data_IF_888931555841
#
_entry.id   IF_888931555841
#
_cell.length_a   1.000
_cell.length_b   1.000
_cell.length_c   1.000
_cell.angle_alpha   90.00
_cell.angle_beta   90.00
_cell.angle_gamma   90.00
#
_symmetry.space_group_name_H-M   'P 1'
#
loop_
_entity.id
_entity.type
_entity.pdbx_description
1 polymer ?
#
# COMPACT_ATOMS: atom_id res chain seq x y z
N UNK A 1 -14.65 -17.68 -29.75
CA UNK A 1 -14.57 -17.10 -28.62
C UNK A 1 -14.60 -18.56 -27.29
N UNK A 2 -12.92 -18.90 -27.46
CA UNK A 2 -12.70 -19.71 -26.47
C UNK A 2 -13.19 -20.19 -25.17
N UNK A 3 -14.60 -20.71 -24.62
CA UNK A 3 -14.61 -20.81 -23.40
C UNK A 3 -13.86 -21.67 -22.38
N UNK A 4 -13.06 -21.02 -22.35
CA UNK A 4 -11.94 -21.25 -20.87
C UNK A 4 -12.67 -22.26 -20.01
N UNK A 5 -12.50 -23.55 -19.79
CA UNK A 5 -13.16 -23.98 -18.87
C UNK A 5 -12.49 -24.19 -17.65
N UNK A 6 -12.46 -23.32 -16.82
CA UNK A 6 -12.19 -22.95 -15.34
C UNK A 6 -12.56 -24.16 -14.64
N UNK A 7 -12.09 -25.41 -14.82
CA UNK A 7 -12.40 -26.15 -13.92
C UNK A 7 -10.94 -26.32 -13.03
N UNK A 8 -10.56 -25.92 -11.80
CA UNK A 8 -9.87 -25.87 -11.01
C UNK A 8 -9.39 -27.05 -10.12
N UNK A 9 -8.51 -27.64 -10.13
CA UNK A 9 -8.79 -29.09 -8.97
C UNK A 9 -8.49 -28.70 -7.68
N UNK A 10 -8.27 -27.28 -7.48
CA UNK A 10 -8.01 -27.53 -5.98
C UNK A 10 -8.17 -25.52 -5.70
N UNK A 11 -9.92 -25.47 -5.82
CA UNK A 11 -10.34 -24.54 -5.38
C UNK A 11 -9.66 -23.75 -3.42
N UNK A 12 -9.53 -24.70 -2.86
CA UNK A 12 -8.90 -23.80 -0.92
C UNK A 12 -7.77 -23.58 -1.05
N UNK A 13 -6.69 -24.47 -2.10
CA UNK A 13 -4.91 -24.33 -2.07
C UNK A 13 -5.14 -22.54 -2.97
N UNK A 14 -5.75 -22.86 -4.07
CA UNK A 14 -5.55 -21.02 -4.37
C UNK A 14 -6.48 -20.37 -3.61
N UNK A 15 -7.28 -20.07 -2.62
CA UNK A 15 -7.24 -19.45 -1.53
C UNK A 15 -6.28 -18.99 -0.87
N UNK A 16 -5.78 -19.69 -0.42
CA UNK A 16 -4.97 -19.77 0.39
C UNK A 16 -3.26 -19.26 -0.41
N UNK A 17 -3.39 -19.56 -0.93
CA UNK A 17 -2.30 -19.08 -1.82
C UNK A 17 -2.28 -17.10 -2.29
N UNK A 18 -3.55 -17.17 -2.62
CA UNK A 18 -4.02 -15.88 -3.09
C UNK A 18 -4.02 -14.83 -1.58
N UNK A 19 -4.22 -15.26 -0.02
CA UNK A 19 -4.02 -14.87 1.28
C UNK A 19 -2.69 -14.56 1.76
N UNK A 20 -1.29 -15.24 1.08
CA UNK A 20 -0.47 -14.75 1.18
C UNK A 20 0.36 -14.17 0.26
N UNK A 21 -0.32 -13.51 -0.54
CA UNK A 21 0.33 -12.98 -2.32
C UNK A 21 0.79 -11.41 -1.63
N UNK A 22 0.17 -10.52 -0.51
CA UNK A 22 0.60 -9.05 -0.54
C UNK A 22 1.67 -9.32 0.27
N UNK A 23 1.63 -10.36 1.52
CA UNK A 23 3.38 -10.22 1.96
C UNK A 23 4.32 -11.05 0.80
N UNK A 24 3.70 -11.30 0.16
CA UNK A 24 5.03 -12.14 -1.04
C UNK A 24 5.42 -10.92 -1.66
N UNK A 25 5.04 -10.13 -2.38
CA UNK A 25 5.22 -9.15 -3.07
C UNK A 25 5.56 -8.06 -2.34
N UNK A 26 5.65 -7.58 -0.77
CA UNK A 26 6.14 -6.74 -0.42
C UNK A 26 7.14 -7.54 0.28
N UNK A 27 7.70 -8.64 0.18
CA UNK A 27 8.93 -9.30 0.42
C UNK A 27 8.94 -10.07 1.87
N UNK A 28 7.97 -9.99 2.71
CA UNK A 28 7.58 -9.97 4.14
C UNK A 28 6.78 -11.45 4.40
N UNK A 29 6.89 -12.06 3.24
CA UNK A 29 6.53 -13.55 3.22
C UNK A 29 7.87 -14.59 3.77
N UNK A 30 7.48 -15.79 4.82
CA UNK A 30 9.27 -16.63 4.88
C UNK A 30 8.52 -17.40 3.56
N UNK A 31 10.27 -17.57 3.64
CA UNK A 31 11.14 -18.26 2.69
C UNK A 31 10.68 -19.53 2.17
N UNK A 32 9.89 -20.74 3.10
CA UNK A 32 9.30 -21.95 2.81
C UNK A 32 8.35 -21.75 2.09
N UNK A 33 7.30 -20.71 2.79
CA UNK A 33 6.36 -20.05 2.09
C UNK A 33 6.34 -19.24 0.69
N UNK A 34 7.45 -18.74 0.39
CA UNK A 34 7.62 -18.35 -0.59
C UNK A 34 7.66 -19.15 -1.75
N UNK A 35 8.60 -20.26 -1.41
CA UNK A 35 8.73 -21.80 -2.32
C UNK A 35 7.14 -22.31 -3.08
N UNK A 36 6.50 -22.54 -1.55
CA UNK A 36 5.17 -23.28 -2.05
C UNK A 36 4.51 -22.35 -2.75
N UNK A 37 4.34 -21.28 -2.79
CA UNK A 37 3.65 -20.05 -3.46
C UNK A 37 3.67 -19.90 -4.94
N UNK A 38 5.22 -19.52 -5.57
CA UNK A 38 6.09 -20.22 -6.48
C UNK A 38 5.94 -21.30 -7.32
N UNK A 39 5.85 -22.98 -6.67
CA UNK A 39 5.65 -23.76 -7.31
C UNK A 39 4.21 -23.89 -7.44
N UNK A 40 3.11 -23.41 -6.86
CA UNK A 40 1.63 -23.38 -7.14
C UNK A 40 1.46 -22.37 -8.41
N UNK A 41 1.93 -21.13 -8.33
CA UNK A 41 1.89 -20.68 -9.58
C UNK A 41 2.79 -20.94 -11.04
N UNK A 42 3.49 -21.93 -10.75
CA UNK A 42 4.05 -22.51 -12.05
C UNK A 42 3.15 -23.57 -12.31
N UNK A 43 2.18 -24.03 -11.64
CA UNK A 43 1.13 -25.30 -11.95
C UNK A 43 -0.14 -24.02 -11.91
N UNK A 44 -0.98 -23.40 -11.60
CA UNK A 44 -1.89 -22.59 -11.84
C UNK A 44 -2.05 -21.53 -12.45
N UNK A 45 -2.46 -21.09 -13.54
CA UNK A 45 -2.88 -20.49 -14.67
C UNK A 45 -3.63 -19.25 -14.05
N UNK A 46 -4.29 -19.69 -12.93
CA UNK A 46 -5.38 -18.70 -13.10
C UNK A 46 -4.61 -17.75 -11.65
N UNK A 47 -4.11 -18.49 -10.63
CA UNK A 47 -3.46 -17.59 -9.78
C UNK A 47 -2.11 -16.81 -10.33
N UNK A 48 -1.65 -17.30 -11.31
CA UNK A 48 -0.52 -16.62 -12.11
C UNK A 48 -1.36 -15.45 -12.85
N UNK A 49 -2.36 -15.39 -13.63
CA UNK A 49 -2.81 -14.15 -13.69
C UNK A 49 -3.50 -13.29 -12.97
N UNK A 50 -3.59 -13.43 -11.86
CA UNK A 50 -3.93 -12.58 -10.68
C UNK A 50 -3.04 -12.29 -10.18
N UNK A 51 -1.57 -12.91 -10.01
CA UNK A 51 -0.21 -12.63 -9.47
C UNK A 51 0.54 -11.28 -10.47
N UNK A 52 -0.03 -11.67 -11.60
CA UNK A 52 0.74 -10.80 -13.14
C UNK A 52 -0.15 -9.44 -13.13
N UNK A 53 -1.37 -9.26 -12.27
CA UNK A 53 -2.05 -8.39 -12.85
C UNK A 53 -1.87 -7.47 -11.62
N UNK A 54 -2.06 -7.62 -10.45
CA UNK A 54 -1.27 -7.26 -9.10
C UNK A 54 -0.31 -7.05 -9.42
N UNK A 55 0.90 -7.24 -9.51
CA UNK A 55 2.11 -7.18 -9.64
C UNK A 55 2.26 -5.88 -10.66
N UNK A 56 1.47 -5.74 -12.18
CA UNK A 56 1.70 -5.08 -12.76
C UNK A 56 1.00 -3.75 -12.01
N UNK A 57 0.13 -3.95 -11.48
CA UNK A 57 -0.60 -2.48 -10.90
C UNK A 57 0.69 -2.17 -10.22
N UNK A 58 1.38 -2.52 -9.09
CA UNK A 58 2.05 -2.29 -8.57
C UNK A 58 3.40 -1.73 -9.22
N UNK A 59 3.61 -1.85 -10.17
CA UNK A 59 4.87 -1.53 -10.72
C UNK A 59 4.09 0.08 -11.65
N UNK A 60 2.87 0.23 -12.12
CA UNK A 60 2.41 1.23 -12.51
C UNK A 60 2.35 2.15 -10.85
N UNK A 61 1.87 1.82 -10.17
CA UNK A 61 2.32 3.12 -8.80
C UNK A 61 3.43 3.17 -8.53
N UNK A 62 4.66 2.80 -8.85
CA UNK A 62 5.65 2.53 -8.72
C UNK A 62 6.21 3.85 -9.66
N UNK A 63 6.03 3.60 -10.79
CA UNK A 63 6.63 4.12 -11.81
C UNK A 63 6.06 5.55 -11.85
N UNK A 64 4.91 5.49 -11.24
CA UNK A 64 4.11 7.17 -11.41
C UNK A 64 4.51 7.72 -10.30
N UNK A 65 5.12 7.92 -8.48
CA UNK A 65 5.87 7.92 -8.10
C UNK A 65 7.38 8.64 -8.11
N UNK A 66 7.90 7.43 -9.19
CA UNK A 66 9.10 8.16 -9.52
C UNK A 66 9.03 8.91 -10.66
N UNK A 67 8.00 9.82 -11.10
CA UNK A 67 7.62 11.09 -12.17
C UNK A 67 7.33 12.00 -11.06
N UNK A 68 8.28 12.68 -11.03
CA UNK A 68 7.54 14.25 -10.03
C UNK A 68 6.64 15.16 -10.18
N UNK A 69 6.03 14.93 -9.47
CA UNK A 69 4.71 16.32 -10.14
C UNK A 69 5.68 17.09 -9.98
N UNK A 70 5.69 17.51 -10.84
CA UNK A 70 6.19 19.24 -10.94
C UNK A 70 4.91 19.94 -10.13
N UNK A 71 5.53 20.60 -8.67
CA UNK A 71 4.94 21.15 -7.81
C UNK A 71 4.92 22.58 -8.12
N UNK A 72 3.70 23.01 -8.26
CA UNK A 72 3.51 24.70 -8.18
C UNK A 72 5.20 25.79 -7.27
N UNK A 73 4.89 26.88 -8.13
CA UNK A 73 6.44 27.42 -7.20
C UNK A 73 5.85 27.79 -5.98
N UNK A 74 6.36 27.96 -5.12
CA UNK A 74 6.01 28.44 -3.96
C UNK A 74 5.54 27.57 -2.13
N UNK A 75 4.80 26.25 -2.98
CA UNK A 75 3.69 24.81 -2.54
C UNK A 75 4.86 25.06 -1.17
N UNK A 76 5.91 24.41 -1.45
CA UNK A 76 7.07 24.34 -0.13
C UNK A 76 6.87 25.30 1.02
N UNK A 77 7.19 26.43 0.81
CA UNK A 77 7.00 27.47 2.01
C UNK A 77 5.62 27.65 1.94
N UNK A 78 4.67 27.81 1.19
CA UNK A 78 3.05 27.72 2.13
C UNK A 78 3.14 26.84 3.02
N UNK A 79 3.28 25.63 2.50
CA UNK A 79 2.97 24.50 3.43
C UNK A 79 3.58 24.59 4.46
N UNK A 80 4.64 24.78 4.90
CA UNK A 80 6.21 24.98 5.92
C UNK A 80 5.27 26.35 7.00
N UNK A 81 4.78 27.10 6.06
CA UNK A 81 3.96 28.25 7.18
C UNK A 81 3.07 27.63 7.49
N UNK A 82 2.18 26.98 6.61
CA UNK A 82 1.09 26.64 7.48
C UNK A 82 1.11 25.76 8.45
N UNK A 83 2.16 24.69 8.71
CA UNK A 83 2.66 24.05 9.76
C UNK A 83 2.98 24.60 10.61
N UNK A 84 3.98 25.60 10.58
CA UNK A 84 4.55 26.27 11.75
C UNK A 84 3.25 27.29 12.65
N UNK A 85 2.18 27.80 11.60
CA UNK A 85 0.82 28.71 12.35
C UNK A 85 0.22 27.64 13.20
N UNK A 86 0.23 26.01 12.48
CA UNK A 86 -0.74 25.22 13.46
C UNK A 86 -0.07 24.76 14.55
N UNK A 87 1.27 24.74 14.29
CA UNK A 87 1.41 24.31 15.89
C UNK A 87 2.19 25.34 16.72
N UNK A 88 2.05 26.41 16.39
CA UNK A 88 1.99 27.54 17.19
C UNK A 88 0.68 27.95 18.23
N UNK A 89 -0.32 28.03 17.18
CA UNK A 89 -2.07 27.90 17.68
C UNK A 89 -2.32 27.01 18.71
N UNK A 90 -1.48 25.86 18.23
CA UNK A 90 -1.61 24.57 19.60
C UNK A 90 -1.10 24.84 20.72
N UNK A 91 0.25 25.89 20.86
CA UNK A 91 0.61 26.20 22.60
C UNK A 91 -0.54 27.58 23.28
N UNK A 92 -0.93 28.29 22.17
CA UNK A 92 -1.65 29.14 22.32
C UNK A 92 -3.00 28.87 23.14
N UNK A 93 -3.46 27.50 23.07
CA UNK A 93 -4.55 26.85 23.60
C UNK A 93 -4.49 26.73 25.18
N UNK A 94 -3.38 26.15 25.83
CA UNK A 94 -2.81 25.28 26.69
C UNK A 94 -2.20 26.79 27.68
N UNK A 95 -2.14 28.00 27.12
CA UNK A 95 -1.61 29.19 28.46
C UNK A 95 -2.75 30.02 28.74
N UNK A 96 -4.17 29.56 28.18
CA UNK A 96 -4.82 30.54 29.02
C UNK A 96 -5.74 29.74 29.86
N UNK A 97 -5.48 28.60 30.52
CA UNK A 97 -6.12 28.07 31.16
C UNK A 97 -5.66 28.01 32.86
N UNK A 98 -4.39 28.72 32.93
CA UNK A 98 -3.97 29.10 34.23
C UNK A 98 -4.05 30.13 35.19
N UNK A 99 -4.67 31.04 34.54
CA UNK A 99 -4.62 32.46 34.88
C UNK A 99 -5.97 32.94 35.80
N UNK A 100 -7.05 31.86 36.03
CA UNK A 100 -8.30 31.91 37.04
C UNK A 100 -9.03 31.25 37.82
N UNK A 101 -8.00 30.37 39.06
CA UNK A 101 -8.41 30.27 40.43
C UNK A 101 -7.11 31.05 41.28
N UNK A 102 -7.83 31.93 41.64
CA UNK A 102 -6.95 32.72 43.25
C UNK A 102 -7.83 33.13 43.40
N UNK A 103 -9.38 32.95 44.39
CA UNK A 103 -9.63 33.38 45.31
C UNK A 103 -10.36 32.21 46.47
#
# INVERSE_FOLDING_TARGET
>A
MDAHHYLHDDPERCRDILAQLNDYLDGELAESLCRELEQHLAECPDCRTVYDTLSRTIHIYRALRDVPAELPQGVEERLIHRIKVSLNDGHLQHSDRHASTSD
#
